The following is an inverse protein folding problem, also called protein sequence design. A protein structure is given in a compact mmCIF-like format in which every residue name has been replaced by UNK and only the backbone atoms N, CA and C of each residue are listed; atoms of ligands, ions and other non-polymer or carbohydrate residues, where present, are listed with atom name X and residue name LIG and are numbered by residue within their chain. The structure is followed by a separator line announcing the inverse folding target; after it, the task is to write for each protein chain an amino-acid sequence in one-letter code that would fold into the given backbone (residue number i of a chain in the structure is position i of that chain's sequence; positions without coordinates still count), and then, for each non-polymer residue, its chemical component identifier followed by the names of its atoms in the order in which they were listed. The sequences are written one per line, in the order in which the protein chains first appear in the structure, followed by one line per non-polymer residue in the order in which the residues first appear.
data_IF_002054949351
#
_entry.id   IF_002054949351
#
_cell.length_a   1.000
_cell.length_b   1.000
_cell.length_c   1.000
_cell.angle_alpha   90.00
_cell.angle_beta   90.00
_cell.angle_gamma   90.00
#
_symmetry.space_group_name_H-M   'P 1'
#
loop_
_entity.id
_entity.type
_entity.pdbx_description
1 polymer ?
#
# COMPACT_ATOMS: atom_id res chain seq x y z
N UNK A 1 -50.08 -7.30 -13.70
CA UNK A 1 -49.54 -7.18 -12.67
C UNK A 1 -47.99 -7.25 -12.69
N UNK A 2 -47.45 -6.13 -12.98
CA UNK A 2 -45.97 -5.67 -13.20
C UNK A 2 -44.97 -6.24 -11.76
N UNK A 3 -44.42 -6.96 -12.04
CA UNK A 3 -43.59 -7.23 -10.82
C UNK A 3 -42.30 -5.76 -11.18
N UNK A 4 -42.89 -4.92 -9.46
CA UNK A 4 -42.02 -4.01 -9.29
C UNK A 4 -40.61 -4.47 -8.76
N UNK A 5 -39.71 -3.58 -9.98
CA UNK A 5 -38.36 -4.06 -10.21
C UNK A 5 -37.70 -3.53 -9.65
N UNK A 6 -37.97 -3.30 -7.66
CA UNK A 6 -37.35 -2.93 -6.99
C UNK A 6 -35.60 -3.08 -6.57
N UNK A 7 -35.02 -2.47 -7.73
CA UNK A 7 -32.93 -2.88 -7.86
C UNK A 7 -32.93 -2.36 -6.17
N UNK A 8 -32.30 -3.34 -5.92
CA UNK A 8 -31.88 -3.29 -4.09
C UNK A 8 -30.66 -2.37 -4.49
N UNK A 9 -30.98 -0.66 -3.88
CA UNK A 9 -29.35 -0.01 -4.64
C UNK A 9 -28.21 -0.25 -3.38
N UNK A 10 -27.62 -1.23 -3.85
CA UNK A 10 -26.43 -2.19 -3.01
C UNK A 10 -25.66 -1.00 -2.85
N UNK A 11 -25.77 -0.19 -1.36
CA UNK A 11 -25.02 1.06 -0.95
C UNK A 11 -23.51 0.87 -1.05
N UNK A 12 -22.84 1.78 -1.46
CA UNK A 12 -21.68 1.73 -1.31
C UNK A 12 -21.18 1.95 -0.35
N UNK A 13 -19.99 1.47 0.30
CA UNK A 13 -19.50 1.88 1.53
C UNK A 13 -18.73 3.79 1.26
N UNK A 14 -18.48 4.13 2.96
CA UNK A 14 -18.35 5.58 2.28
C UNK A 14 -16.92 5.60 2.06
N UNK A 15 -16.30 6.83 1.10
CA UNK A 15 -14.93 6.73 0.91
C UNK A 15 -13.64 6.67 2.27
N UNK A 16 -14.76 7.41 3.50
CA UNK A 16 -14.10 7.02 4.49
C UNK A 16 -13.61 6.04 5.46
N UNK A 17 -14.39 4.89 4.81
CA UNK A 17 -14.21 4.01 5.35
C UNK A 17 -12.62 2.85 3.90
N UNK A 18 -12.65 3.20 3.31
CA UNK A 18 -11.34 2.52 2.16
C UNK A 18 -10.69 3.86 2.70
N UNK A 19 -10.62 4.42 3.29
CA UNK A 19 -9.36 5.40 3.85
C UNK A 19 -8.67 4.68 4.89
N UNK A 20 -9.80 4.83 5.57
CA UNK A 20 -9.15 3.99 7.12
C UNK A 20 -8.82 2.48 6.86
N UNK A 21 -9.21 1.51 5.62
CA UNK A 21 -8.91 0.39 5.49
C UNK A 21 -7.62 0.37 4.93
N UNK A 22 -7.52 1.42 3.98
CA UNK A 22 -6.10 1.91 3.11
C UNK A 22 -4.33 2.09 3.76
N UNK A 23 -4.97 2.85 4.99
CA UNK A 23 -4.12 3.41 6.26
C UNK A 23 -4.08 1.92 6.75
N UNK A 24 -4.73 1.46 7.58
CA UNK A 24 -4.33 0.00 7.87
C UNK A 24 -3.59 -1.24 7.14
N UNK A 25 -3.59 -1.14 6.25
CA UNK A 25 -3.19 -1.74 4.79
C UNK A 25 -1.54 -1.46 4.93
N UNK A 26 -1.23 0.07 4.59
CA UNK A 26 -0.19 0.86 4.43
C UNK A 26 0.83 0.22 5.49
N UNK A 27 0.11 0.98 6.42
CA UNK A 27 0.88 0.33 8.21
C UNK A 27 1.42 -1.05 8.19
N UNK A 28 0.41 -2.29 7.66
CA UNK A 28 0.62 -3.47 7.27
C UNK A 28 1.92 -3.86 6.87
N UNK A 29 1.78 -3.57 5.64
CA UNK A 29 3.21 -3.79 4.32
C UNK A 29 4.00 -2.91 5.04
N UNK A 30 4.59 -1.67 5.66
CA UNK A 30 5.37 -1.25 6.07
C UNK A 30 6.28 -1.80 7.22
N UNK A 31 5.16 -2.08 8.33
CA UNK A 31 5.54 -3.56 9.22
C UNK A 31 6.24 -4.36 8.65
N UNK A 32 5.39 -5.38 7.78
CA UNK A 32 6.09 -6.52 7.32
C UNK A 32 7.54 -6.48 6.39
N UNK A 33 7.40 -5.04 5.39
CA UNK A 33 8.90 -4.55 5.06
C UNK A 33 9.95 -4.37 5.83
N UNK A 34 9.50 -3.64 7.36
CA UNK A 34 10.62 -3.65 7.90
C UNK A 34 11.19 -4.82 8.59
N UNK A 35 10.15 -5.67 9.34
CA UNK A 35 10.66 -7.33 9.33
C UNK A 35 11.92 -7.67 8.72
N UNK A 36 10.77 -7.90 7.48
CA UNK A 36 11.84 -8.31 6.70
C UNK A 36 13.00 -8.16 6.56
N UNK A 37 13.20 -6.38 6.21
CA UNK A 37 15.01 -5.64 5.87
C UNK A 37 15.25 -6.21 7.47
N UNK A 38 14.71 -6.64 8.64
CA UNK A 38 15.44 -6.46 9.94
C UNK A 38 16.09 -8.04 9.72
N UNK A 39 15.62 -8.89 9.37
CA UNK A 39 15.69 -10.28 9.00
C UNK A 39 17.20 -10.15 8.34
N UNK A 40 16.78 -9.66 6.87
CA UNK A 40 18.22 -9.28 6.16
C UNK A 40 19.42 -8.80 6.77
N UNK A 41 19.51 -8.12 7.43
CA UNK A 41 20.36 -6.71 8.24
C UNK A 41 21.11 -7.92 9.50
N UNK A 42 19.96 -8.65 10.15
CA UNK A 42 20.35 -10.09 10.56
C UNK A 42 21.23 -10.56 10.13
N UNK A 43 20.93 -11.36 8.94
CA UNK A 43 21.64 -12.00 8.14
C UNK A 43 22.70 -11.93 7.10
N UNK A 44 22.96 -10.97 6.61
CA UNK A 44 23.66 -10.18 5.85
C UNK A 44 24.44 -8.45 6.41
N UNK A 45 24.46 -8.54 7.91
CA UNK A 45 25.22 -7.39 8.42
C UNK A 45 25.79 -6.36 7.30
N UNK A 46 25.86 -5.11 7.09
CA UNK A 46 26.46 -4.14 6.57
C UNK A 46 27.05 -3.34 7.51
N UNK A 47 28.21 -2.85 6.85
CA UNK A 47 29.01 -1.45 7.69
C UNK A 47 27.98 -0.57 8.32
N UNK A 48 26.68 -0.33 7.97
CA UNK A 48 25.72 0.39 8.55
C UNK A 48 24.38 0.52 8.59
N UNK A 49 23.87 -0.17 10.13
CA UNK A 49 22.53 -1.04 9.95
C UNK A 49 21.55 -0.10 9.83
N UNK A 50 20.49 -0.14 8.89
CA UNK A 50 19.46 1.00 8.31
C UNK A 50 18.63 -0.44 7.60
N UNK A 51 17.30 0.25 7.93
CA UNK A 51 16.08 -0.22 7.62
C UNK A 51 15.27 1.22 6.46
N UNK A 52 15.30 0.39 5.43
CA UNK A 52 14.57 1.20 4.52
C UNK A 52 14.04 0.42 3.39
N UNK A 53 13.15 1.34 2.89
CA UNK A 53 11.64 1.13 2.80
C UNK A 53 10.83 1.56 1.36
N UNK A 54 11.63 2.35 0.80
CA UNK A 54 11.42 2.60 -0.57
C UNK A 54 12.33 2.10 -1.76
N UNK A 55 12.27 1.02 -2.37
CA UNK A 55 13.06 0.20 -3.73
C UNK A 55 13.75 1.75 -4.46
N UNK A 56 12.97 2.20 -4.10
CA UNK A 56 13.51 3.24 -5.90
C UNK A 56 14.99 4.10 -4.77
N UNK A 57 14.57 4.39 -3.32
CA UNK A 57 15.77 5.55 -2.60
C UNK A 57 16.45 3.96 -2.42
N UNK A 58 16.67 2.77 -2.07
CA UNK A 58 17.57 1.64 -1.80
C UNK A 58 18.50 1.93 -3.23
N UNK A 59 17.89 1.67 -4.27
CA UNK A 59 18.69 1.25 -5.64
C UNK A 59 19.50 2.58 -5.94
N UNK A 60 18.91 4.14 -5.61
CA UNK A 60 19.68 4.97 -5.73
C UNK A 60 20.95 5.25 -4.92
N UNK A 61 21.08 4.57 -3.60
CA UNK A 61 21.88 5.21 -2.66
C UNK A 61 22.80 3.35 -2.68
N UNK A 62 22.60 2.49 -3.57
CA UNK A 62 23.36 1.12 -3.96
C UNK A 62 22.80 0.03 -2.87
N UNK A 63 21.71 0.22 -2.37
CA UNK A 63 20.95 -0.56 -1.47
C UNK A 63 20.78 -1.62 -1.81
N UNK A 64 21.50 -2.35 -3.03
CA UNK A 64 20.50 -3.34 -3.93
C UNK A 64 19.81 -4.65 -3.38
N UNK A 65 20.20 -5.18 -2.08
CA UNK A 65 19.72 -6.05 -1.47
C UNK A 65 18.54 -5.86 -0.75
N UNK A 66 18.36 -4.79 0.00
CA UNK A 66 16.99 -4.20 0.28
C UNK A 66 16.44 -3.71 -0.46
N UNK A 67 16.42 -3.07 -1.14
CA UNK A 67 15.50 -2.80 -2.69
C UNK A 67 14.82 -4.17 -2.71
N UNK A 68 15.38 -5.14 -3.72
CA UNK A 68 15.37 -6.65 -3.90
C UNK A 68 14.26 -6.67 -3.11
N UNK A 69 14.40 -7.15 -1.08
CA UNK A 69 13.55 -7.31 -0.21
C UNK A 69 12.40 -6.53 -0.68
N UNK A 70 12.27 -5.29 -0.50
CA UNK A 70 10.96 -4.91 -0.53
C UNK A 70 10.33 -4.77 -1.91
N UNK A 71 11.16 -4.60 -2.89
CA UNK A 71 10.07 -4.98 -4.11
C UNK A 71 9.52 -6.85 -4.15
N UNK A 72 10.09 -7.54 -3.26
CA UNK A 72 9.65 -8.79 -3.27
C UNK A 72 8.30 -8.98 -2.46
N UNK A 73 8.38 -8.42 -1.01
CA UNK A 73 7.67 -8.30 -0.11
C UNK A 73 6.32 -6.99 -1.20
N UNK A 74 6.22 -5.87 -1.80
CA UNK A 74 5.55 -5.33 -2.64
C UNK A 74 4.74 -6.18 -3.35
N UNK A 75 5.92 -7.02 -4.05
CA UNK A 75 5.12 -7.68 -5.28
C UNK A 75 4.11 -8.98 -5.02
N UNK A 76 4.96 -9.36 -3.93
CA UNK A 76 3.95 -10.39 -3.54
C UNK A 76 2.63 -10.20 -2.78
N UNK A 77 2.80 -9.14 -1.76
CA UNK A 77 1.60 -8.59 -1.39
C UNK A 77 0.22 -8.16 -2.69
N UNK A 78 0.79 -7.30 -3.82
CA UNK A 78 0.48 -6.60 -4.79
C UNK A 78 -0.08 -8.13 -5.85
N UNK A 79 0.37 -9.08 -5.95
CA UNK A 79 0.42 -10.37 -6.47
C UNK A 79 -0.83 -11.19 -5.37
N UNK A 80 -0.47 -11.09 -4.31
CA UNK A 80 -1.50 -12.09 -3.52
C UNK A 80 -3.49 -11.11 -3.75
N UNK A 81 -3.18 -9.82 -3.88
CA UNK A 81 -4.59 -9.53 -3.88
C UNK A 81 -5.16 -9.24 -5.96
N UNK A 82 -4.10 -9.65 -6.69
CA UNK A 82 -4.65 -9.32 -7.66
C UNK A 82 -5.22 -10.83 -7.77
N UNK A 83 -5.11 -11.63 -7.44
CA UNK A 83 -5.79 -13.60 -7.55
C UNK A 83 -6.90 -13.67 -7.01
N UNK A 84 -7.39 -13.22 -5.85
CA UNK A 84 -8.76 -13.04 -5.26
C UNK A 84 -9.97 -11.99 -5.96
N UNK A 85 -9.41 -11.33 -7.18
CA UNK A 85 -10.37 -10.84 -8.02
C UNK A 85 -11.55 -11.62 -8.32
N UNK A 86 -12.29 -12.18 -7.96
CA UNK A 86 -13.21 -12.74 -8.40
C UNK A 86 -14.25 -12.10 -8.62
N UNK A 87 -15.66 -12.93 -9.22
CA UNK A 87 -16.75 -12.16 -10.01
C UNK A 87 -17.29 -11.21 -8.89
N UNK A 88 -17.12 -10.55 -7.94
CA UNK A 88 -17.64 -10.36 -6.89
C UNK A 88 -17.20 -8.80 -6.58
N UNK A 89 -18.03 -7.58 -6.92
CA UNK A 89 -17.39 -6.36 -6.86
C UNK A 89 -16.74 -5.87 -5.68
N UNK A 90 -17.06 -6.65 -4.64
CA UNK A 90 -16.73 -6.05 -3.32
C UNK A 90 -15.24 -6.75 -3.33
N UNK A 91 -14.58 -7.80 -3.54
CA UNK A 91 -13.60 -8.17 -3.68
C UNK A 91 -12.64 -7.46 -4.92
N UNK A 92 -13.18 -7.17 -5.74
CA UNK A 92 -12.37 -6.20 -7.01
C UNK A 92 -12.27 -5.03 -6.77
N UNK A 93 -12.75 -4.54 -5.26
CA UNK A 93 -12.83 -3.06 -4.64
C UNK A 93 -11.81 -3.24 -4.01
N UNK A 94 -11.59 -4.23 -3.26
CA UNK A 94 -10.48 -4.82 -2.34
C UNK A 94 -9.39 -4.66 -3.14
N UNK A 95 -8.91 -5.64 -4.28
CA UNK A 95 -7.98 -5.82 -4.79
C UNK A 95 -7.34 -4.22 -5.50
N UNK A 96 -8.22 -3.91 -6.02
CA UNK A 96 -8.43 -2.37 -6.12
C UNK A 96 -7.31 -1.65 -5.39
N UNK A 97 -8.25 -1.28 -4.44
CA UNK A 97 -7.22 -0.43 -3.10
C UNK A 97 -5.81 -1.04 -2.01
N UNK A 98 -6.09 -1.99 -2.10
CA UNK A 98 -4.55 -2.99 -1.97
C UNK A 98 -3.73 -2.55 -2.45
N UNK A 99 -3.50 -2.76 -4.12
CA UNK A 99 -2.68 -2.25 -5.41
C UNK A 99 -2.53 -0.93 -5.71
N UNK A 100 -3.41 0.17 -5.33
CA UNK A 100 -3.23 1.52 -5.11
C UNK A 100 -2.67 1.78 -4.16
N UNK A 101 -2.61 1.35 -2.75
CA UNK A 101 -2.26 1.58 -1.95
C UNK A 101 -0.13 1.17 -1.52
N UNK A 102 -0.36 0.09 -2.58
CA UNK A 102 0.94 -0.79 -2.50
C UNK A 102 2.15 0.42 -3.34
N UNK A 103 1.38 0.55 -4.30
CA UNK A 103 1.96 1.53 -5.84
C UNK A 103 2.36 2.72 -5.04
N UNK A 104 1.61 3.16 -4.04
CA UNK A 104 1.35 4.56 -3.58
C UNK A 104 2.91 4.74 -2.31
N UNK A 105 2.70 3.32 -1.58
CA UNK A 105 3.59 3.29 -0.56
C UNK A 105 5.14 3.28 -1.31
N UNK A 106 5.43 2.36 -2.49
CA UNK A 106 6.40 2.63 -3.27
C UNK A 106 7.44 3.89 -3.21
N UNK A 107 6.40 4.82 -3.73
CA UNK A 107 6.79 6.08 -3.87
C UNK A 107 7.37 6.96 -2.36
N UNK A 108 5.71 7.00 -1.50
CA UNK A 108 5.50 7.95 -0.19
C UNK A 108 6.46 6.91 1.07
N UNK A 109 7.15 5.81 1.11
CA UNK A 109 8.26 5.30 1.95
C UNK A 109 9.26 6.28 1.49
N UNK A 110 9.60 6.96 0.95
CA UNK A 110 10.62 7.80 0.35
C UNK A 110 10.85 8.98 1.56
N UNK A 111 9.59 9.36 1.79
CA UNK A 111 9.73 9.91 2.96
C UNK A 111 10.62 9.68 4.47
N UNK A 112 9.96 8.58 5.01
CA UNK A 112 10.94 7.29 5.83
C UNK A 112 12.04 7.41 5.56
N UNK A 113 12.46 6.83 4.57
CA UNK A 113 13.94 7.03 4.26
C UNK A 113 14.59 7.74 3.92
N UNK A 114 14.64 9.25 3.70
CA UNK A 114 15.06 10.62 3.26
C UNK A 114 15.31 10.77 4.99
N UNK A 115 14.66 10.27 6.39
CA UNK A 115 14.74 10.75 7.25
C UNK A 115 15.98 10.08 8.13
N UNK A 116 16.88 9.10 7.21
CA UNK A 116 17.58 8.10 8.41
C UNK A 116 18.89 8.44 8.89
N UNK A 117 19.01 9.85 8.99
CA UNK A 117 19.58 10.45 9.17
C UNK A 117 19.53 10.81 10.79
N UNK A 118 18.24 11.47 10.70
CA UNK A 118 17.67 12.56 12.05
C UNK A 118 17.18 11.27 13.04
N UNK A 119 16.68 11.80 14.01
CA UNK A 119 16.46 11.08 15.52
C UNK A 119 15.23 10.22 15.63
N UNK A 120 15.23 9.36 16.04
CA UNK A 120 14.29 8.20 15.90
C UNK A 120 12.72 8.47 16.33
N UNK A 121 12.58 9.58 17.25
CA UNK A 121 10.93 10.62 16.57
C UNK A 121 10.79 11.33 15.48
N UNK A 122 11.67 11.99 14.41
CA UNK A 122 11.74 12.33 13.51
C UNK A 122 10.94 11.33 12.21
N UNK A 123 11.87 10.04 12.42
CA UNK A 123 12.10 8.83 11.71
C UNK A 123 10.57 8.18 12.26
N UNK A 124 9.74 8.07 13.63
CA UNK A 124 8.68 7.53 13.29
C UNK A 124 7.48 8.03 13.35
N UNK A 125 7.67 9.58 13.14
CA UNK A 125 6.73 10.88 12.05
C UNK A 125 6.70 10.48 11.46
N UNK A 126 7.72 10.16 10.26
CA UNK A 126 7.79 10.09 8.57
C UNK A 126 7.29 8.57 8.11
N UNK A 127 7.45 7.88 9.16
CA UNK A 127 7.10 6.38 9.42
C UNK A 127 5.44 6.33 9.46
N UNK A 128 4.76 7.14 10.35
CA UNK A 128 3.36 7.38 10.31
C UNK A 128 2.99 8.19 9.50
N UNK A 129 3.29 9.34 8.73
CA UNK A 129 3.08 10.13 7.99
C UNK A 129 3.03 9.37 6.40
N UNK A 130 4.18 8.69 6.11
CA UNK A 130 4.31 7.77 4.85
C UNK A 130 3.10 7.18 4.83
N UNK A 131 2.80 6.08 6.42
CA UNK A 131 1.41 5.23 6.08
C UNK A 131 0.41 5.83 6.13
N UNK A 132 0.08 7.17 6.66
CA UNK A 132 -1.05 7.65 6.00
C UNK A 132 -0.90 8.03 4.93
N UNK A 133 -0.17 9.05 4.27
CA UNK A 133 -0.26 9.86 3.08
C UNK A 133 -0.75 8.68 1.90
N UNK A 134 -0.07 7.62 2.02
CA UNK A 134 -0.56 5.84 1.36
C UNK A 134 -1.36 5.52 1.57
N UNK A 135 -2.09 5.33 2.81
CA UNK A 135 -3.25 5.19 2.43
C UNK A 135 -4.18 5.91 1.49
N UNK A 136 -4.47 7.52 2.41
CA UNK A 136 -5.57 8.35 2.00
C UNK A 136 -5.12 7.96 0.18
N UNK A 137 -3.58 8.22 -0.14
CA UNK A 137 -3.86 8.49 -1.95
C UNK A 137 -4.16 7.70 -3.01
N UNK A 138 -4.18 5.72 -1.68
CA UNK A 138 -4.06 4.73 -2.32
C UNK A 138 -5.77 4.51 -2.49
N UNK A 139 -6.71 4.29 -1.09
CA UNK A 139 -7.56 4.69 -1.25
C UNK A 139 -8.70 5.93 -2.05
N UNK A 140 -8.21 7.05 -2.01
CA UNK A 140 -8.63 7.97 -3.45
C UNK A 140 -8.39 7.72 -4.92
N UNK A 141 -7.04 7.40 -4.96
CA UNK A 141 -7.02 6.55 -6.27
C UNK A 141 -7.87 5.28 -7.00
N UNK A 142 -8.29 4.44 -5.98
CA UNK A 142 -9.05 2.94 -5.70
C UNK A 142 -10.54 3.43 -6.07
N UNK A 143 -10.96 4.62 -5.40
CA UNK A 143 -12.56 5.40 -5.42
C UNK A 143 -12.77 6.18 -6.92
N UNK A 144 -11.83 6.89 -7.05
CA UNK A 144 -11.63 7.72 -7.99
C UNK A 144 -11.83 6.61 -9.61
N UNK A 145 -10.76 5.38 -9.60
CA UNK A 145 -10.72 4.87 -10.86
C UNK A 145 -11.53 3.71 -11.07
N UNK A 146 -12.34 3.53 -9.79
CA UNK A 146 -13.38 2.37 -9.32
C UNK A 146 -14.59 3.41 -9.64
N UNK A 147 -14.99 4.25 -10.14
CA UNK A 147 -16.36 5.16 -10.36
C UNK A 147 -15.77 5.26 -11.97
N UNK A 148 -15.15 5.53 -12.51
CA UNK A 148 -15.09 5.89 -14.15
C UNK A 148 -15.10 4.12 -14.52
N UNK A 149 -14.93 3.34 -14.05
CA UNK A 149 -15.20 1.90 -14.34
C UNK A 149 -16.58 1.49 -14.65
N UNK A 150 -17.25 1.96 -13.66
CA UNK A 150 -18.58 1.53 -13.40
C UNK A 150 -19.49 2.94 -14.46
N UNK A 151 -19.37 3.85 -14.83
CA UNK A 151 -20.03 4.84 -16.15
C UNK A 151 -19.66 4.76 -17.38
N UNK A 152 -18.91 3.50 -17.47
CA UNK A 152 -18.57 3.12 -18.84
C UNK A 152 -19.07 1.50 -18.83
N UNK A 153 -19.62 0.65 -18.25
CA UNK A 153 -20.72 -0.07 -18.08
C UNK A 153 -22.02 -0.20 -18.03
N UNK A 154 -22.31 0.82 -18.24
CA UNK A 154 -23.70 1.75 -18.18
C UNK A 154 -23.76 2.65 -19.29
#
# INVERSE_FOLDING_TARGET
MQPSNTQSVKKREPLSWDVVAGIGYSFFLMVVASVAQLVVELFLPKTSFGVFLSPIYALTTHRYVQAIVDVVVYLSAYAYNLRERSSAEKEARISSLSAYCTLSLVFLAILFDFTSVYPVQTRIGAFLLSGVLSGITGATLSWLLGRNFVERKL
#
